data_IF_335986153302
#
_entry.id   IF_335986153302
#
_cell.length_a   1.000
_cell.length_b   1.000
_cell.length_c   1.000
_cell.angle_alpha   90.00
_cell.angle_beta   90.00
_cell.angle_gamma   90.00
#
_symmetry.space_group_name_H-M   'P 1'
#
loop_
_entity.id
_entity.type
_entity.pdbx_description
1 polymer ?
#
# COMPACT_ATOMS: atom_id res chain seq x y z
N UNK A 1 -22.34 -10.49 -1.57
CA UNK A 1 -21.11 -10.98 -1.27
C UNK A 1 -21.31 -9.23 0.03
N UNK A 2 -20.31 -9.81 1.01
CA UNK A 2 -20.78 -8.70 1.93
C UNK A 2 -19.57 -7.91 1.72
N UNK A 3 -20.09 -6.46 2.12
CA UNK A 3 -19.20 -5.45 1.76
C UNK A 3 -17.63 -5.79 2.98
N UNK A 4 -17.94 -6.46 4.07
CA UNK A 4 -16.66 -6.88 4.75
C UNK A 4 -15.63 -7.92 3.92
N UNK A 5 -16.09 -8.23 3.23
CA UNK A 5 -15.39 -9.38 1.57
C UNK A 5 -14.52 -8.80 1.13
N UNK A 6 -15.02 -7.47 0.36
CA UNK A 6 -14.44 -6.73 -0.48
C UNK A 6 -12.93 -6.64 -0.65
N UNK A 7 -12.47 -6.04 0.75
CA UNK A 7 -11.12 -5.75 0.83
C UNK A 7 -10.49 -7.30 0.02
N UNK A 8 -11.18 -8.24 0.28
CA UNK A 8 -10.32 -9.84 0.06
C UNK A 8 -10.20 -9.84 -1.28
N UNK A 9 -10.94 -9.61 -2.33
CA UNK A 9 -11.43 -9.96 -3.72
C UNK A 9 -10.03 -9.49 -4.39
N UNK A 10 -9.87 -10.27 -5.48
CA UNK A 10 -8.60 -10.29 -6.58
C UNK A 10 -8.99 -8.67 -7.52
N UNK A 11 -8.26 -7.90 -7.34
CA UNK A 11 -7.96 -6.67 -8.32
C UNK A 11 -7.69 -7.03 -9.70
N UNK A 12 -8.30 -6.33 -10.88
CA UNK A 12 -8.85 -6.61 -12.10
C UNK A 12 -6.93 -6.69 -12.71
N UNK A 13 -6.06 -5.65 -12.17
CA UNK A 13 -5.08 -5.58 -12.84
C UNK A 13 -3.85 -5.92 -11.84
N UNK A 14 -4.13 -5.53 -10.84
CA UNK A 14 -2.52 -5.61 -10.13
C UNK A 14 -2.64 -6.71 -8.80
N UNK A 15 -2.23 -7.77 -9.78
CA UNK A 15 -1.91 -9.35 -8.77
C UNK A 15 -1.10 -9.17 -7.51
N UNK A 16 -1.70 -9.46 -6.32
CA UNK A 16 -0.39 -9.54 -5.29
C UNK A 16 -0.72 -11.19 -4.59
N UNK A 17 0.47 -11.66 -3.99
CA UNK A 17 1.25 -12.49 -3.74
C UNK A 17 1.96 -12.55 -2.09
N UNK A 18 2.25 -13.63 -1.43
CA UNK A 18 3.02 -13.63 -0.52
C UNK A 18 4.11 -15.26 -1.08
N UNK A 19 4.86 -15.16 -0.84
CA UNK A 19 5.77 -16.76 -0.93
C UNK A 19 7.18 -16.39 -0.17
N UNK A 20 7.48 -16.95 0.32
CA UNK A 20 8.38 -17.70 1.37
C UNK A 20 9.54 -15.94 1.99
N UNK A 21 8.33 -15.79 2.19
CA UNK A 21 8.39 -13.94 2.79
C UNK A 21 8.89 -12.94 2.11
N UNK A 22 8.76 -12.87 1.04
CA UNK A 22 8.89 -12.83 0.01
C UNK A 22 7.29 -11.75 -0.57
N UNK A 23 6.74 -10.51 -0.96
CA UNK A 23 5.49 -9.98 -1.51
C UNK A 23 6.11 -9.50 -3.00
N UNK A 24 5.40 -10.17 -4.00
CA UNK A 24 4.85 -9.74 -5.47
C UNK A 24 3.71 -9.08 -6.00
N UNK A 25 4.26 -8.02 -6.34
CA UNK A 25 3.19 -7.36 -7.13
C UNK A 25 3.36 -7.25 -8.41
N UNK A 26 2.39 -7.45 -9.23
CA UNK A 26 2.13 -7.09 -11.03
C UNK A 26 1.26 -7.27 -11.38
N UNK A 27 1.64 -6.64 -12.57
CA UNK A 27 0.02 -6.81 -13.79
C UNK A 27 1.13 -7.16 -15.14
N UNK A 28 0.33 -6.82 -16.47
CA UNK A 28 0.56 -7.74 -17.57
C UNK A 28 2.51 -6.88 -18.17
N UNK A 29 2.29 -6.10 -17.46
CA UNK A 29 3.37 -5.33 -18.17
C UNK A 29 4.90 -4.76 -17.34
N UNK A 30 4.60 -5.24 -15.83
CA UNK A 30 5.66 -4.77 -14.87
C UNK A 30 5.26 -5.90 -13.64
N UNK A 31 6.64 -5.92 -13.00
CA UNK A 31 6.65 -6.78 -11.62
C UNK A 31 7.27 -5.99 -10.71
N UNK A 32 6.94 -6.04 -9.14
CA UNK A 32 7.86 -5.79 -8.41
C UNK A 32 8.01 -6.92 -6.79
N UNK A 33 9.11 -7.32 -6.53
CA UNK A 33 9.64 -8.36 -5.99
C UNK A 33 10.07 -7.62 -4.83
N UNK A 34 9.39 -7.73 -3.52
CA UNK A 34 9.53 -6.96 -2.22
C UNK A 34 10.37 -8.22 -1.32
N UNK A 35 11.56 -7.94 -0.97
CA UNK A 35 12.18 -8.62 0.20
C UNK A 35 11.79 -7.89 1.57
N UNK A 36 11.06 -8.45 2.52
CA UNK A 36 11.14 -8.19 3.82
C UNK A 36 11.88 -8.78 5.41
N UNK A 37 12.52 -7.93 5.63
CA UNK A 37 13.11 -8.64 7.30
C UNK A 37 12.08 -9.20 7.94
N UNK A 38 12.91 -9.83 9.00
CA UNK A 38 12.57 -10.45 9.89
C UNK A 38 12.25 -9.02 11.08
N UNK A 39 13.04 -7.51 11.10
CA UNK A 39 12.09 -7.30 11.11
C UNK A 39 10.97 -6.28 10.68
N UNK A 40 10.75 -6.40 10.19
CA UNK A 40 9.45 -5.85 9.28
C UNK A 40 9.64 -4.98 8.15
N UNK A 41 10.89 -5.05 7.93
CA UNK A 41 11.36 -4.28 6.95
C UNK A 41 11.70 -4.36 5.52
N UNK A 42 11.45 -3.23 4.46
CA UNK A 42 11.88 -4.00 3.50
C UNK A 42 13.50 -3.72 2.82
N UNK A 43 14.19 -4.68 2.93
CA UNK A 43 15.06 -5.16 2.46
C UNK A 43 15.94 -4.92 1.16
N UNK A 44 15.02 -5.00 0.38
CA UNK A 44 15.34 -4.64 -0.94
C UNK A 44 13.73 -4.89 -1.80
N UNK A 45 13.71 -4.19 -3.26
CA UNK A 45 12.60 -3.98 -4.35
C UNK A 45 13.42 -4.61 -5.34
N UNK A 46 13.18 -5.48 -6.23
CA UNK A 46 13.41 -5.47 -7.35
C UNK A 46 12.19 -5.41 -8.17
N UNK A 47 12.42 -4.53 -8.99
CA UNK A 47 11.50 -4.16 -9.98
C UNK A 47 11.91 -4.67 -11.46
N UNK A 48 10.95 -5.15 -12.14
CA UNK A 48 11.17 -5.83 -14.02
C UNK A 48 10.04 -4.85 -14.64
N UNK A 49 11.00 -4.27 -15.93
CA UNK A 49 9.68 -3.67 -17.09
C UNK A 49 9.59 -4.78 -17.90
N UNK A 50 8.60 -5.73 -17.91
CA UNK A 50 7.94 -6.84 -19.10
C UNK A 50 8.40 -6.16 -20.34
N UNK A 51 8.08 -4.97 -21.13
CA UNK A 51 8.07 -4.38 -21.87
C UNK A 51 9.32 -4.23 -22.68
N UNK A 52 10.34 -3.79 -21.66
CA UNK A 52 11.63 -3.01 -22.40
C UNK A 52 12.35 -4.27 -21.58
N UNK A 53 12.30 -5.13 -21.04
CA UNK A 53 13.15 -6.40 -20.40
C UNK A 53 14.09 -5.71 -19.73
N UNK A 54 13.79 -4.68 -18.87
CA UNK A 54 14.36 -3.72 -18.20
C UNK A 54 14.51 -4.79 -16.29
N UNK A 55 15.55 -4.66 -15.81
CA UNK A 55 15.44 -4.66 -14.12
C UNK A 55 16.39 -3.95 -13.14
N UNK A 56 16.03 -3.26 -12.40
CA UNK A 56 16.57 -2.83 -11.51
C UNK A 56 16.35 -3.06 -9.55
N UNK A 57 16.68 -2.97 -9.21
CA UNK A 57 16.64 -3.40 -7.80
C UNK A 57 17.35 -1.64 -6.93
N UNK A 58 16.09 -1.75 -5.67
CA UNK A 58 16.19 -0.45 -5.05
C UNK A 58 16.24 -1.05 -3.91
N UNK A 59 17.47 -0.50 -2.60
CA UNK A 59 17.87 -0.48 -1.55
C UNK A 59 17.50 0.20 -0.51
N UNK A 60 16.92 -0.11 0.82
CA UNK A 60 16.78 1.14 1.91
C UNK A 60 17.41 2.56 1.98
N UNK A 61 18.61 2.65 1.45
CA UNK A 61 19.43 3.72 1.62
C UNK A 61 18.76 4.58 0.14
N UNK A 62 18.75 4.11 -0.94
CA UNK A 62 18.36 4.40 -2.05
C UNK A 62 16.71 4.59 -1.96
N UNK A 63 16.24 4.57 -1.31
CA UNK A 63 14.40 5.04 -0.95
C UNK A 63 14.60 6.71 -0.71
N UNK A 64 13.37 6.72 -1.39
CA UNK A 64 12.95 8.57 -0.81
C UNK A 64 12.03 8.20 0.45
N UNK A 65 13.15 8.71 1.35
CA UNK A 65 12.21 8.94 3.09
C UNK A 65 11.95 9.88 3.20
N UNK A 66 10.76 10.30 4.09
CA UNK A 66 10.12 11.16 4.47
C UNK A 66 9.72 10.74 5.70
N UNK A 67 9.07 12.06 6.36
CA UNK A 67 8.42 12.21 7.50
C UNK A 67 6.95 12.79 7.16
N UNK A 68 5.61 12.32 7.46
CA UNK A 68 4.85 12.85 7.28
C UNK A 68 3.56 13.00 8.66
N UNK A 69 2.95 14.08 8.63
CA UNK A 69 1.65 14.16 9.67
C UNK A 69 2.57 14.68 10.53
N UNK A 70 1.85 14.99 11.82
CA UNK A 70 2.06 15.59 12.92
C UNK A 70 1.29 14.66 14.33
N UNK A 71 1.72 14.63 15.38
CA UNK A 71 0.60 14.38 16.52
C UNK A 71 0.03 12.85 16.52
N UNK A 72 -1.28 12.46 16.35
CA UNK A 72 -1.81 11.32 16.43
C UNK A 72 -1.30 10.54 14.84
N UNK A 73 -0.92 11.25 13.78
CA UNK A 73 -0.73 11.12 12.61
C UNK A 73 0.71 11.26 12.25
N UNK A 74 1.68 11.15 12.50
CA UNK A 74 2.74 11.36 12.43
C UNK A 74 3.56 10.03 12.23
N UNK A 75 4.07 9.62 10.99
CA UNK A 75 4.83 8.47 10.26
C UNK A 75 5.97 8.84 9.43
N UNK A 76 6.96 7.88 9.52
CA UNK A 76 7.73 7.84 8.60
C UNK A 76 7.52 6.72 7.19
N UNK A 77 7.74 7.03 6.00
CA UNK A 77 7.07 6.52 4.18
C UNK A 77 8.37 6.92 4.12
N UNK A 78 8.71 5.60 3.35
CA UNK A 78 9.54 5.06 2.40
C UNK A 78 9.36 4.64 1.09
N UNK A 79 9.70 5.85 0.35
CA UNK A 79 9.14 5.03 -1.37
C UNK A 79 10.22 4.52 -2.33
N UNK A 80 9.84 3.23 -2.55
CA UNK A 80 10.82 2.41 -3.48
C UNK A 80 10.51 2.58 -5.09
N UNK A 81 9.30 2.56 -5.57
CA UNK A 81 8.62 2.82 -7.16
C UNK A 81 8.29 3.92 -6.95
N UNK A 82 9.06 4.86 -7.57
CA UNK A 82 8.68 6.56 -7.83
C UNK A 82 7.91 6.40 -9.16
N UNK A 83 7.62 7.65 -9.42
CA UNK A 83 7.18 8.31 -11.05
C UNK A 83 8.10 7.70 -12.12
N UNK A 84 7.86 6.86 -13.01
CA UNK A 84 8.89 6.52 -14.14
C UNK A 84 8.44 7.55 -15.35
N UNK A 85 9.21 7.78 -16.27
CA UNK A 85 9.04 8.21 -17.61
C UNK A 85 8.30 7.41 -18.05
N UNK A 86 8.64 6.09 -18.09
CA UNK A 86 7.73 4.84 -18.61
C UNK A 86 6.30 4.74 -18.76
N UNK A 87 5.26 4.97 -19.35
CA UNK A 87 3.96 5.04 -19.08
C UNK A 87 3.38 3.51 -18.63
N UNK A 88 3.90 3.01 -19.04
CA UNK A 88 3.27 1.20 -18.57
C UNK A 88 3.91 1.05 -17.23
N UNK A 89 4.44 1.59 -16.60
CA UNK A 89 5.47 1.45 -15.46
C UNK A 89 4.61 1.69 -14.21
N UNK A 90 3.32 1.75 -13.91
CA UNK A 90 1.99 2.34 -13.05
C UNK A 90 2.29 1.91 -11.49
N UNK A 91 2.97 0.64 -11.38
CA UNK A 91 2.99 0.63 -9.82
C UNK A 91 3.88 1.39 -9.44
N UNK A 92 3.33 2.10 -8.29
CA UNK A 92 3.96 2.79 -7.38
C UNK A 92 4.22 1.56 -5.70
N UNK A 93 5.22 1.93 -4.80
CA UNK A 93 5.30 0.53 -4.03
C UNK A 93 6.46 1.32 -2.53
N UNK A 94 5.85 1.57 -1.87
CA UNK A 94 6.21 1.66 -0.41
C UNK A 94 5.82 1.21 0.71
N UNK A 95 6.62 1.75 1.89
CA UNK A 95 6.50 1.36 3.66
C UNK A 95 6.50 2.21 4.04
N UNK A 96 5.34 2.43 4.77
CA UNK A 96 4.77 3.21 5.93
C UNK A 96 5.18 2.68 7.35
N UNK A 97 5.80 3.43 8.32
CA UNK A 97 5.93 2.80 9.47
C UNK A 97 5.21 4.04 10.73
N UNK A 98 4.29 3.48 10.96
CA UNK A 98 3.41 4.81 12.36
C UNK A 98 4.90 4.78 13.55
N UNK A 99 5.03 6.49 13.80
CA UNK A 99 5.79 6.49 15.09
C UNK A 99 5.54 6.31 15.71
N UNK A 100 4.17 6.14 16.68
CA UNK A 100 3.36 5.83 17.66
C UNK A 100 2.68 4.61 17.74
N UNK A 101 1.93 4.01 18.92
CA UNK A 101 0.65 3.10 19.05
C UNK A 101 -0.15 3.56 18.98
N UNK A 102 -1.32 3.45 18.64
CA UNK A 102 -2.41 4.03 18.40
C UNK A 102 -2.28 5.59 17.64
N UNK A 103 -1.37 5.68 17.08
CA UNK A 103 -1.53 6.65 15.89
C UNK A 103 -2.18 6.07 14.25
N UNK A 104 -2.30 7.12 13.32
CA UNK A 104 -3.39 7.04 12.18
C UNK A 104 -2.28 7.24 11.38
N UNK A 105 -2.48 6.61 10.01
CA UNK A 105 -1.80 6.92 8.93
C UNK A 105 -2.86 6.68 7.50
N UNK A 106 -2.55 6.89 6.32
CA UNK A 106 -3.41 6.71 5.04
C UNK A 106 -4.35 7.59 5.00
N UNK A 107 -4.46 9.01 5.54
CA UNK A 107 -4.85 9.99 5.42
C UNK A 107 -5.12 10.28 3.82
N UNK A 108 -6.89 10.38 3.28
CA UNK A 108 -6.35 11.17 2.01
C UNK A 108 -5.62 11.89 1.29
N UNK A 109 -5.21 11.82 -0.08
CA UNK A 109 -4.85 12.83 -1.02
C UNK A 109 -5.83 13.65 -1.95
N UNK A 110 -5.60 14.81 -2.00
CA UNK A 110 -6.37 15.64 -3.20
C UNK A 110 -7.43 15.05 -3.77
N UNK A 111 -6.85 13.91 -4.74
CA UNK A 111 -7.53 13.30 -5.22
C UNK A 111 -8.65 12.06 -4.83
N UNK A 112 -7.88 11.92 -3.99
CA UNK A 112 -9.03 10.57 -3.21
C UNK A 112 -10.67 11.40 -2.34
N UNK A 113 -10.33 12.27 -2.13
CA UNK A 113 -11.41 13.90 -2.12
C UNK A 113 -13.20 13.52 -3.52
N UNK A 114 -12.41 12.93 -4.07
CA UNK A 114 -13.13 12.73 -5.59
C UNK A 114 -13.30 11.51 -6.29
N UNK A 115 -13.57 10.39 -5.40
CA UNK A 115 -13.51 9.27 -5.88
C UNK A 115 -13.79 8.51 -6.98
N UNK A 116 -13.16 8.03 -7.87
CA UNK A 116 -13.32 7.61 -9.63
C UNK A 116 -12.98 5.92 -9.16
N UNK A 117 -13.88 5.69 -10.11
CA UNK A 117 -13.58 3.71 -10.17
C UNK A 117 -12.21 3.44 -10.88
N UNK A 118 -12.39 2.50 -10.73
CA UNK A 118 -10.17 1.95 -11.64
C UNK A 118 -9.16 1.74 -10.69
N UNK A 119 -9.46 2.65 -9.81
CA UNK A 119 -8.06 2.70 -8.74
C UNK A 119 -7.76 1.56 -8.20
N UNK A 120 -6.52 0.84 -8.05
CA UNK A 120 -6.22 -0.07 -7.46
C UNK A 120 -5.33 0.05 -6.60
N UNK A 121 -5.28 -0.29 -5.33
CA UNK A 121 -4.14 0.27 -4.12
C UNK A 121 -4.39 -1.23 -3.10
N UNK A 122 -2.99 -1.37 -2.66
CA UNK A 122 -3.44 -2.82 -1.28
C UNK A 122 -2.37 -2.65 -0.38
N UNK A 123 -2.91 -2.71 0.38
CA UNK A 123 -2.02 -3.35 2.00
C UNK A 123 -1.41 -4.57 2.43
N UNK A 124 0.07 -4.52 2.36
CA UNK A 124 0.11 -5.71 3.14
C UNK A 124 0.79 -5.43 4.69
N UNK A 125 -0.35 -5.61 5.79
CA UNK A 125 0.23 -5.41 7.16
C UNK A 125 1.12 -6.26 7.68
N UNK A 126 2.17 -5.65 8.28
CA UNK A 126 3.38 -5.86 9.44
C UNK A 126 3.42 -5.45 10.68
N UNK A 127 2.70 -5.82 11.39
CA UNK A 127 2.15 -5.82 12.99
C UNK A 127 2.84 -6.28 14.08
N UNK A 128 3.44 -5.38 14.75
CA UNK A 128 4.20 -6.05 15.81
C UNK A 128 3.46 -5.48 17.34
N UNK A 129 3.65 -6.18 18.52
CA UNK A 129 2.97 -6.29 20.12
C UNK A 129 1.75 -6.18 19.86
N UNK A 130 1.38 -6.42 21.10
CA UNK A 130 -0.24 -6.75 21.19
C UNK A 130 -0.79 -7.57 20.94
N UNK A 131 -2.34 -7.57 20.37
CA UNK A 131 -3.30 -8.29 19.73
C UNK A 131 -2.75 -8.86 17.92
N UNK A 132 -1.86 -7.83 17.45
CA UNK A 132 -1.42 -8.20 16.15
C UNK A 132 -2.77 -7.73 15.19
N UNK A 133 -3.36 -6.96 15.65
CA UNK A 133 -4.67 -6.68 14.49
C UNK A 133 -4.71 -4.71 14.66
N UNK A 134 -5.41 -4.58 13.48
CA UNK A 134 -5.19 -3.27 13.43
C UNK A 134 -7.17 -3.10 12.48
N UNK A 135 -7.25 -1.75 12.73
CA UNK A 135 -8.88 -1.54 12.02
C UNK A 135 -8.42 -0.22 10.87
N UNK A 136 -9.20 -0.89 9.63
CA UNK A 136 -8.81 0.05 8.67
C UNK A 136 -10.68 0.47 8.15
N UNK A 137 -10.12 1.87 8.01
CA UNK A 137 -11.66 2.37 7.24
C UNK A 137 -11.75 2.40 6.11
N UNK A 138 -12.82 2.43 5.47
CA UNK A 138 -12.83 2.75 3.83
C UNK A 138 -14.39 3.63 3.39
N UNK A 139 -13.93 4.73 2.89
CA UNK A 139 -15.28 5.21 2.88
C UNK A 139 -15.02 6.32 0.91
N UNK A 140 -15.27 5.42 0.26
CA UNK A 140 -15.23 5.99 -1.13
C UNK A 140 -15.98 4.68 -2.16
N UNK A 141 -15.26 4.54 -3.13
CA UNK A 141 -15.23 3.52 -3.65
C UNK A 141 -14.33 2.37 -4.44
N UNK A 142 -14.55 1.22 -4.61
CA UNK A 142 -13.97 0.15 -4.95
C UNK A 142 -13.40 0.30 -6.62
N UNK A 143 -12.30 -0.64 -6.84
CA UNK A 143 -11.93 -1.00 -8.10
C UNK A 143 -12.99 -1.03 -9.12
N UNK A 144 -14.07 -1.32 -8.66
CA UNK A 144 -15.17 -1.39 -9.57
C UNK A 144 -16.57 -0.30 -9.84
N UNK A 145 -16.31 0.44 -9.13
CA UNK A 145 -16.67 1.70 -9.02
C UNK A 145 -18.05 1.81 -7.55
N UNK A 146 -18.05 0.21 -7.15
CA UNK A 146 -19.04 -0.15 -6.01
C UNK A 146 -18.73 0.88 -4.84
N UNK A 147 -19.69 1.47 -4.21
CA UNK A 147 -19.53 2.05 -2.74
C UNK A 147 -18.92 1.53 -1.62
N UNK A 148 -18.18 2.33 -0.68
CA UNK A 148 -18.29 1.86 0.24
C UNK A 148 -17.74 2.77 1.58
N UNK A 149 -19.12 2.08 2.99
CA UNK A 149 -18.49 3.36 3.77
C UNK A 149 -18.80 1.95 5.03
N UNK A 150 -17.81 1.26 5.05
CA UNK A 150 -17.37 0.42 6.20
C UNK A 150 -16.02 0.47 7.19
N UNK A 151 -15.67 -0.38 8.17
CA UNK A 151 -14.83 -0.57 9.07
C UNK A 151 -14.43 -2.14 9.08
N UNK A 152 -13.21 -2.13 8.67
CA UNK A 152 -12.62 -4.15 8.89
C UNK A 152 -11.77 -4.08 9.76
N UNK A 153 -11.66 -5.39 10.37
CA UNK A 153 -10.51 -5.73 10.65
C UNK A 153 -8.94 -6.45 10.15
N UNK A 154 -7.87 -5.67 10.03
CA UNK A 154 -6.84 -6.70 9.94
C UNK A 154 -6.05 -7.37 10.43
N UNK A 155 -5.15 -8.20 10.39
CA UNK A 155 -4.05 -8.77 10.77
C UNK A 155 -3.24 -9.06 10.40
N UNK A 156 -1.51 -8.97 10.87
CA UNK A 156 -0.45 -9.45 11.00
C UNK A 156 -0.43 -10.01 9.31
N UNK A 157 0.52 -9.79 8.70
CA UNK A 157 0.81 -10.74 7.58
C UNK A 157 -0.64 -10.90 6.72
N UNK A 158 -1.21 -10.28 6.66
CA UNK A 158 -2.49 -9.79 5.51
C UNK A 158 -2.48 -8.94 4.32
N UNK A 159 -2.94 -9.07 3.16
CA UNK A 159 -3.52 -8.43 2.04
C UNK A 159 -4.91 -7.62 2.16
N UNK A 160 -5.04 -6.25 2.31
CA UNK A 160 -6.01 -5.93 1.71
C UNK A 160 -6.26 -4.78 0.87
N UNK A 161 -7.67 -4.59 -0.44
CA UNK A 161 -7.41 -3.86 -1.18
C UNK A 161 -7.84 -2.89 -0.24
N UNK A 162 -7.69 -1.60 -1.02
CA UNK A 162 -7.94 -0.01 0.06
C UNK A 162 -8.59 0.58 -1.33
N UNK A 163 -9.82 0.98 -0.90
CA UNK A 163 -10.94 1.51 -2.00
C UNK A 163 -10.66 3.29 -2.12
N UNK A 164 -10.53 3.73 -3.22
CA UNK A 164 -10.12 5.15 -3.58
C UNK A 164 -11.22 6.04 -2.37
N UNK A 165 -10.86 7.04 -2.01
CA UNK A 165 -11.39 7.68 -0.88
C UNK A 165 -10.66 8.44 0.74
N UNK A 166 -11.85 8.02 1.74
CA UNK A 166 -10.68 8.24 2.98
C UNK A 166 -10.89 6.85 3.60
N UNK A 167 -9.45 6.52 3.66
CA UNK A 167 -9.31 5.00 3.82
C UNK A 167 -8.13 4.68 5.00
N UNK A 168 -8.52 5.37 6.36
CA UNK A 168 -7.00 6.02 7.53
C UNK A 168 -7.12 4.06 8.29
N UNK A 169 -6.31 4.24 8.47
CA UNK A 169 -5.82 2.60 9.50
C UNK A 169 -5.04 2.90 11.05
N UNK A 170 -5.36 2.33 12.17
CA UNK A 170 -4.90 2.37 13.37
C UNK A 170 -5.11 0.95 13.72
N UNK A 171 -3.64 1.20 14.98
CA UNK A 171 -3.54 -0.27 15.01
C UNK A 171 -4.37 -0.52 17.05
N UNK A 172 -5.07 -1.83 17.30
CA UNK A 172 -5.50 -2.12 18.34
C UNK A 172 -4.36 -1.78 19.62
N UNK A 173 -4.81 -1.52 21.10
CA UNK A 173 -4.19 -0.99 22.21
C UNK A 173 -2.45 -2.07 22.12
N UNK A 174 -1.23 -1.51 22.20
CA UNK A 174 -0.17 -1.74 22.20
C UNK A 174 0.27 -2.64 20.87
N UNK A 175 -0.36 -2.30 19.90
CA UNK A 175 -0.20 -2.84 18.22
C UNK A 175 1.09 -1.57 17.43
N UNK A 176 1.91 -1.53 17.40
CA UNK A 176 2.38 -1.19 15.83
C UNK A 176 2.24 -1.20 14.80
N UNK A 177 1.67 -0.24 14.28
CA UNK A 177 1.68 -0.65 12.65
C UNK A 177 2.57 -0.09 11.86
N UNK A 178 2.81 -0.94 10.76
CA UNK A 178 3.65 -1.30 9.43
C UNK A 178 2.75 -1.72 8.69
N UNK A 179 3.09 -1.30 7.50
CA UNK A 179 2.47 -1.67 5.58
C UNK A 179 3.21 -1.06 4.99
N UNK A 180 3.57 -2.66 3.90
CA UNK A 180 4.00 -2.28 2.33
C UNK A 180 2.68 -1.96 1.49
N UNK A 181 2.64 -0.56 0.72
CA UNK A 181 1.80 -0.37 0.29
C UNK A 181 1.99 -0.54 -1.41
N UNK A 182 1.42 -1.22 -2.10
CA UNK A 182 1.21 -0.73 -3.79
C UNK A 182 0.14 -0.18 -4.42
N UNK A 183 0.09 0.61 -5.40
CA UNK A 183 -1.20 1.24 -6.05
C UNK A 183 -0.72 1.07 -7.26
N UNK A 184 -1.43 1.36 -8.65
CA UNK A 184 -1.44 1.81 -9.75
C UNK A 184 -1.86 3.32 -10.48
N UNK A 185 -0.73 4.25 -10.40
CA UNK A 185 -0.88 5.51 -11.43
C UNK A 185 -1.58 5.33 -12.20
N UNK A 186 -2.51 4.82 -13.16
CA UNK A 186 -2.72 4.74 -14.10
C UNK A 186 -3.68 6.23 -14.93
N UNK A 187 -3.43 7.17 -14.19
CA UNK A 187 -3.73 8.04 -14.65
C UNK A 187 -2.89 9.29 -13.68
N UNK A 188 -2.50 10.33 -14.56
CA UNK A 188 -1.34 11.53 -13.38
C UNK A 188 -1.64 12.36 -12.40
N UNK A 189 -2.90 12.25 -12.42
CA UNK A 189 -3.40 12.58 -11.07
C UNK A 189 -3.92 11.57 -9.96
N UNK A 190 -3.53 10.62 -10.10
CA UNK A 190 -3.68 9.44 -8.94
C UNK A 190 -1.92 9.25 -8.64
N UNK A 191 -1.45 10.01 -8.65
CA UNK A 191 0.07 10.34 -8.17
C UNK A 191 0.33 11.03 -6.53
N UNK A 192 0.52 9.68 -5.55
CA UNK A 192 0.36 10.02 -4.17
C UNK A 192 2.17 10.54 -4.08
N UNK A 193 3.06 10.29 -5.12
CA UNK A 193 4.51 10.20 -4.51
C UNK A 193 4.80 11.42 -5.51
N UNK A 194 5.36 12.76 -5.23
CA UNK A 194 5.92 13.77 -5.97
C UNK A 194 7.80 13.04 -6.01
N UNK A 195 8.32 13.32 -7.24
CA UNK A 195 9.30 13.31 -7.43
C UNK A 195 10.01 14.76 -6.50
#
# INVERSE_FOLDING_TARGET
MSQLDAHQKKLPTLAVQEKDSRLFFSTSLEEAEVIISKQNRIERVIHRDLINEKEFQVNPDESHAIVVGSGNCERDVHHFLLPSNEPHLQIRLGQTFHRGEGTWSSLPHDFENYPESGFEEVFYYLLSGGTKKAIQVGRGLWDDGSAVDAIWQVKDRQFSNIPMGFHPVVGEPGVQVSYVWAYLAKKKEWEKVKR
#
